data_IF_447283240523
#
_entry.id   IF_447283240523
#
_cell.length_a   1.000
_cell.length_b   1.000
_cell.length_c   1.000
_cell.angle_alpha   90.00
_cell.angle_beta   90.00
_cell.angle_gamma   90.00
#
_symmetry.space_group_name_H-M   'P 1'
#
loop_
_entity.id
_entity.type
_entity.pdbx_description
1 polymer ?
#
# COMPACT_ATOMS: atom_id res chain seq x y z
N UNK A 1 10.05 -5.09 -12.15
CA UNK A 1 8.62 -4.31 -12.38
C UNK A 1 8.58 -4.45 -10.90
N UNK A 2 8.66 -2.67 -10.21
CA UNK A 2 8.40 -3.36 -8.71
C UNK A 2 6.71 -2.93 -8.69
N UNK A 3 6.67 -3.86 -6.78
CA UNK A 3 5.22 -3.66 -6.55
C UNK A 3 5.33 -3.28 -5.74
N UNK A 4 4.62 -2.02 -6.11
CA UNK A 4 4.84 -0.40 -5.26
C UNK A 4 3.09 -0.37 -4.76
N UNK A 5 2.80 0.48 -3.68
CA UNK A 5 0.95 0.80 -3.67
C UNK A 5 1.16 2.16 -3.83
N UNK A 6 -0.27 2.45 -3.79
CA UNK A 6 -1.46 1.56 -3.20
C UNK A 6 -2.03 0.43 -3.67
N UNK A 7 -1.97 0.49 -4.83
CA UNK A 7 -2.67 -0.48 -5.94
C UNK A 7 -2.17 -1.70 -5.85
N UNK A 8 -0.99 -1.75 -6.70
CA UNK A 8 -0.24 -3.19 -6.85
C UNK A 8 -0.48 -3.74 -5.45
N UNK A 9 0.37 -3.60 -4.77
CA UNK A 9 0.91 -3.82 -3.15
C UNK A 9 -0.61 -5.03 -2.60
N UNK A 10 -1.27 -3.93 -2.22
CA UNK A 10 -2.84 -4.27 -1.50
C UNK A 10 -3.18 -5.21 -2.09
N UNK A 11 -3.41 -5.30 -3.99
CA UNK A 11 -3.91 -6.54 -4.33
C UNK A 11 -3.12 -7.68 -4.16
N UNK A 12 -1.98 -7.70 -3.92
CA UNK A 12 -0.58 -8.67 -4.38
C UNK A 12 -0.93 -9.44 -3.12
N UNK A 13 -1.02 -8.50 -1.53
CA UNK A 13 -1.42 -8.76 -0.48
C UNK A 13 -2.17 -9.31 0.03
N UNK A 14 -3.73 -9.10 -0.50
CA UNK A 14 -4.65 -9.37 -0.63
C UNK A 14 -5.13 -10.85 -1.21
N UNK A 15 -4.68 -11.45 -2.28
CA UNK A 15 -4.71 -12.48 -2.80
C UNK A 15 -3.45 -13.28 -2.54
N UNK A 16 -2.92 -13.08 -1.68
CA UNK A 16 -1.87 -14.11 -1.47
C UNK A 16 -2.98 -14.72 0.31
N UNK A 17 -3.14 -13.43 1.09
CA UNK A 17 -4.05 -13.78 2.04
C UNK A 17 -5.34 -14.41 1.54
N UNK A 18 -5.71 -14.55 0.39
CA UNK A 18 -7.34 -15.29 -0.19
C UNK A 18 -6.39 -16.62 -0.21
N UNK A 19 -5.59 -16.95 -0.72
CA UNK A 19 -4.60 -17.97 -0.97
C UNK A 19 -4.44 -19.16 0.23
N UNK A 20 -4.63 -18.18 1.65
CA UNK A 20 -4.18 -18.67 2.84
C UNK A 20 -2.46 -18.59 2.96
N UNK A 21 -1.52 -18.31 2.05
CA UNK A 21 -0.19 -18.11 2.30
C UNK A 21 0.14 -17.05 3.87
N UNK A 22 1.16 -17.46 4.02
CA UNK A 22 0.66 -17.33 5.71
C UNK A 22 2.26 -16.16 5.16
N UNK A 23 3.06 -16.41 4.25
CA UNK A 23 4.39 -15.46 3.60
C UNK A 23 4.65 -14.98 2.80
N UNK A 24 5.06 -14.01 2.53
CA UNK A 24 5.28 -13.32 0.98
C UNK A 24 7.09 -12.77 1.02
N UNK A 25 7.56 -12.95 -0.64
CA UNK A 25 8.76 -12.48 -0.35
C UNK A 25 8.50 -10.79 0.07
N UNK A 26 9.62 -10.12 0.42
CA UNK A 26 9.72 -8.55 -0.01
C UNK A 26 10.32 -8.30 -0.94
N UNK A 27 8.99 -8.26 -1.88
CA UNK A 27 9.09 -7.47 -2.91
C UNK A 27 9.52 -6.10 -3.03
N UNK A 28 9.96 -5.96 -4.42
CA UNK A 28 10.88 -4.93 -4.90
C UNK A 28 10.36 -3.51 -3.87
N UNK A 29 8.69 -3.32 -3.31
CA UNK A 29 8.78 -2.13 -2.86
C UNK A 29 9.49 -1.63 -1.09
N UNK A 30 10.57 -2.71 -1.05
CA UNK A 30 12.14 -2.54 0.25
C UNK A 30 12.66 -1.43 -0.73
N UNK A 31 12.78 -1.22 -2.20
CA UNK A 31 13.45 0.00 -2.79
C UNK A 31 13.04 0.54 -3.13
N UNK A 32 11.88 1.13 -2.45
CA UNK A 32 11.31 2.21 -3.08
C UNK A 32 11.09 3.06 -1.28
N UNK A 33 11.20 4.72 -1.71
CA UNK A 33 11.01 5.32 -0.46
C UNK A 33 9.91 5.19 -0.27
N UNK A 34 8.39 4.20 0.45
CA UNK A 34 7.63 4.05 0.59
C UNK A 34 6.74 4.65 -0.21
N UNK A 35 5.58 5.46 -0.05
CA UNK A 35 5.03 5.92 -0.99
C UNK A 35 5.13 7.33 -1.43
N UNK A 36 6.26 7.74 -1.51
CA UNK A 36 7.05 9.44 -1.50
C UNK A 36 7.24 9.47 -2.60
N UNK A 37 6.62 8.76 -4.07
CA UNK A 37 6.74 9.50 -5.19
C UNK A 37 4.50 9.78 -5.11
N UNK A 38 4.00 9.67 -4.66
CA UNK A 38 2.72 9.50 -4.47
C UNK A 38 2.76 11.05 -3.92
N UNK A 39 1.30 11.96 -4.53
CA UNK A 39 0.84 13.05 -3.38
C UNK A 39 0.50 13.18 -2.34
N UNK A 40 1.10 13.83 -1.20
CA UNK A 40 0.56 13.86 0.31
C UNK A 40 -0.56 13.64 0.65
N UNK A 41 -1.79 13.65 0.10
CA UNK A 41 -2.81 13.38 -0.12
C UNK A 41 -2.93 12.11 0.34
N UNK A 42 -2.69 11.35 -1.15
CA UNK A 42 -2.36 9.74 -1.03
C UNK A 42 -2.03 9.25 0.15
N UNK A 43 -0.56 9.48 0.82
CA UNK A 43 0.08 9.39 1.38
C UNK A 43 -0.72 9.09 3.05
N UNK A 44 -1.32 9.88 3.34
CA UNK A 44 -2.34 10.42 4.53
C UNK A 44 -3.65 9.86 4.45
N UNK A 45 -4.28 9.34 3.27
CA UNK A 45 -5.57 8.79 3.02
C UNK A 45 -4.61 6.97 3.41
N UNK A 46 -3.77 6.99 2.71
CA UNK A 46 -2.89 5.08 2.97
C UNK A 46 -3.07 5.06 4.40
N UNK A 47 -2.25 6.11 5.43
CA UNK A 47 -2.15 6.39 6.72
C UNK A 47 -3.34 6.41 7.54
N UNK A 48 -4.61 6.63 7.21
CA UNK A 48 -5.85 6.92 7.90
C UNK A 48 -6.45 5.22 7.71
N UNK A 49 -6.56 4.78 6.33
CA UNK A 49 -7.10 3.93 5.73
C UNK A 49 -6.69 1.97 6.85
N UNK A 50 -5.39 2.61 6.44
CA UNK A 50 -4.64 1.02 6.00
C UNK A 50 -3.58 1.44 7.15
N UNK A 51 -3.83 2.00 8.35
CA UNK A 51 -2.63 2.33 9.45
C UNK A 51 -2.06 0.96 10.39
N UNK A 52 -3.14 0.11 10.02
CA UNK A 52 -2.64 -1.59 10.32
C UNK A 52 -0.98 -2.26 9.03
N UNK A 53 -0.84 -1.85 8.16
CA UNK A 53 -0.37 -1.98 7.34
C UNK A 53 0.97 -0.87 7.36
N UNK A 54 0.67 0.28 6.80
CA UNK A 54 1.69 1.05 7.08
C UNK A 54 1.87 2.06 7.86
N UNK A 55 2.42 2.85 8.12
CA UNK A 55 3.20 4.03 8.46
C UNK A 55 4.13 4.94 8.61
N UNK A 56 4.22 5.76 8.97
CA UNK A 56 5.14 7.31 8.93
C UNK A 56 6.18 7.07 8.83
N UNK A 57 7.42 7.35 7.93
CA UNK A 57 8.78 6.44 7.90
C UNK A 57 9.52 7.49 7.19
N UNK A 58 10.53 8.44 7.98
CA UNK A 58 11.45 9.80 7.24
C UNK A 58 10.45 10.44 7.08
N UNK A 59 9.00 10.82 6.55
CA UNK A 59 8.26 11.98 6.02
C UNK A 59 7.03 11.10 5.28
N UNK A 60 7.52 10.38 4.72
CA UNK A 60 6.67 9.54 3.87
C UNK A 60 5.93 8.10 4.25
N UNK A 61 4.87 8.02 3.94
CA UNK A 61 4.10 6.28 4.55
C UNK A 61 5.13 5.58 3.55
N UNK A 62 4.99 4.22 4.96
CA UNK A 62 5.71 3.45 4.38
C UNK A 62 5.34 1.39 4.87
N UNK A 63 5.52 0.44 4.43
CA UNK A 63 5.08 -0.24 5.23
C UNK A 63 5.97 -0.73 6.41
N UNK A 64 4.91 -0.63 7.94
CA UNK A 64 5.84 -0.89 8.85
C UNK A 64 5.02 -2.63 9.60
N UNK A 65 6.18 -3.53 8.99
CA UNK A 65 6.26 -4.80 9.55
C UNK A 65 6.40 -4.30 11.03
N UNK A 66 5.83 -5.11 11.84
CA UNK A 66 6.17 -5.58 13.43
C UNK A 66 6.38 -6.81 13.77
N UNK A 67 7.56 -7.13 14.38
CA UNK A 67 8.32 -8.61 14.30
C UNK A 67 8.10 -9.72 13.00
N UNK A 68 8.52 -8.93 12.19
CA UNK A 68 8.60 -9.79 10.74
C UNK A 68 7.21 -9.56 10.37
N UNK A 69 6.02 -9.20 10.93
CA UNK A 69 4.34 -9.86 10.26
C UNK A 69 4.17 -8.41 9.86
N UNK A 70 3.32 -8.08 8.65
CA UNK A 70 2.32 -7.16 8.54
C UNK A 70 1.05 -7.57 9.24
N UNK A 71 -0.25 -6.52 9.19
CA UNK A 71 -1.67 -6.41 9.35
C UNK A 71 -2.14 -6.60 7.85
N UNK A 72 -2.80 -7.32 7.54
CA UNK A 72 -3.59 -7.47 6.65
C UNK A 72 -5.29 -6.86 6.94
N UNK A 73 -5.72 -6.43 8.16
CA UNK A 73 -6.66 -6.33 8.57
C UNK A 73 -7.77 -5.59 7.40
N UNK A 74 -7.22 -4.59 7.43
CA UNK A 74 -8.08 -3.09 6.76
C UNK A 74 -8.12 -3.68 5.38
N UNK A 75 -6.42 -4.54 4.88
CA UNK A 75 -6.80 -4.78 3.18
C UNK A 75 -7.63 -5.45 3.15
N UNK A 76 -7.90 -6.89 4.04
CA UNK A 76 -9.09 -7.65 3.74
C UNK A 76 -10.22 -7.01 4.00
N UNK A 77 -10.39 -5.77 4.36
CA UNK A 77 -11.98 -5.69 4.64
C UNK A 77 -12.78 -5.16 3.08
N UNK A 78 -11.75 -4.47 2.07
CA UNK A 78 -12.02 -4.15 0.63
C UNK A 78 -10.50 -4.55 -0.28
N UNK A 79 -10.32 -6.45 -0.56
CA UNK A 79 -9.26 -6.71 -0.94
C UNK A 79 -9.10 -6.61 -2.38
N UNK A 80 -9.87 -6.14 -2.94
CA UNK A 80 -9.57 -5.76 -4.72
C UNK A 80 -10.10 -3.86 -5.03
N UNK A 81 -10.55 -3.65 -3.72
CA UNK A 81 -11.35 -2.48 -3.72
C UNK A 81 -10.54 -0.93 -3.68
N UNK A 82 -10.09 -0.04 -3.38
CA UNK A 82 -9.33 1.24 -2.92
C UNK A 82 -10.45 2.10 -1.96
N UNK A 83 -9.77 1.60 -0.39
CA UNK A 83 -10.43 2.51 0.27
C UNK A 83 -9.14 3.22 0.94
N UNK A 84 -9.17 4.26 0.91
CA UNK A 84 -10.34 5.39 0.21
C UNK A 84 -10.25 5.47 -1.15
N UNK A 85 -11.39 5.83 -1.90
CA UNK A 85 -11.25 6.25 -3.08
C UNK A 85 -10.02 7.33 -3.60
N UNK A 86 -9.15 6.87 -4.21
CA UNK A 86 -7.64 7.69 -4.84
C UNK A 86 -8.67 8.97 -5.52
N UNK A 87 -8.27 10.00 -5.30
CA UNK A 87 -8.81 10.94 -6.44
C UNK A 87 -7.41 11.22 -7.37
N UNK A 88 -8.00 10.89 -8.72
CA UNK A 88 -7.14 10.78 -9.74
C UNK A 88 -7.14 12.05 -10.43
N UNK A 89 -7.53 12.85 -10.05
CA UNK A 89 -7.81 14.24 -10.70
C UNK A 89 -6.72 14.83 -10.82
N UNK A 90 -5.14 14.50 -9.64
CA UNK A 90 -3.94 14.76 -10.04
C UNK A 90 -3.13 13.71 -11.11
N UNK A 91 -4.33 12.91 -11.56
CA UNK A 91 -3.26 12.28 -12.71
C UNK A 91 -3.72 12.63 -14.26
N UNK A 92 -4.85 13.38 -14.32
CA UNK A 92 -5.13 13.96 -15.68
C UNK A 92 -4.30 14.89 -16.72
N UNK A 93 -3.21 15.43 -15.80
CA UNK A 93 -1.80 15.77 -16.99
C UNK A 93 -1.08 15.31 -17.14
N UNK A 94 -1.21 13.77 -17.21
CA UNK A 94 -0.39 12.53 -18.32
C UNK A 94 -1.36 12.28 -19.03
N UNK A 95 -0.95 13.23 -20.50
CA UNK A 95 -1.25 12.95 -22.01
C UNK A 95 -0.62 12.06 -22.38
N UNK A 96 -1.04 10.69 -22.49
CA UNK A 96 -0.24 9.70 -23.63
C UNK A 96 0.07 9.72 -25.03
#
# INVERSE_FOLDING_TARGET
>A
MGNVGPVALLQDLAMVAALGIPHVERNGHHYFAGLSMFPDNIQREMLVHHGDLYGCHHGFAALAPSGGRLSLATVNTAPFGVIPHLDLSMLDDWVF
#
